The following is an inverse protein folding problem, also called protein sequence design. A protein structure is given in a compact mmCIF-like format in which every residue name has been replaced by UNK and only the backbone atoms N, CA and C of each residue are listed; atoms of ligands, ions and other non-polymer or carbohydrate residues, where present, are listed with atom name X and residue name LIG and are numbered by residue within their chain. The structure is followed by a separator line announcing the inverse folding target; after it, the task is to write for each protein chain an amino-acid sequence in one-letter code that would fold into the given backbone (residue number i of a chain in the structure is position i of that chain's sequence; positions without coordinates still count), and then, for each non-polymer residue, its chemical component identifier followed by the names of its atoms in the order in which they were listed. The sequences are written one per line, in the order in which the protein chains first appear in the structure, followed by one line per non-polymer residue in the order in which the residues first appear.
data_IF_445827385703
#
_entry.id   IF_445827385703
#
_cell.length_a   1.000
_cell.length_b   1.000
_cell.length_c   1.000
_cell.angle_alpha   90.00
_cell.angle_beta   90.00
_cell.angle_gamma   90.00
#
_symmetry.space_group_name_H-M   'P 1'
#
loop_
_entity.id
_entity.type
_entity.pdbx_description
1 polymer ?
#
# COMPACT_ATOMS: atom_id res chain seq x y z
N UNK A 1 26.49 -16.71 9.65
CA UNK A 1 25.23 -16.98 10.77
C UNK A 1 24.56 -15.29 11.46
N UNK A 2 24.32 -14.40 10.48
CA UNK A 2 24.64 -12.79 11.19
C UNK A 2 22.75 -12.47 10.75
N UNK A 3 21.77 -13.34 9.94
CA UNK A 3 20.96 -13.07 8.93
C UNK A 3 19.48 -13.49 10.27
N UNK A 4 20.05 -14.11 11.26
CA UNK A 4 19.36 -14.24 12.25
C UNK A 4 18.34 -13.45 12.76
N UNK A 5 19.03 -12.37 13.54
CA UNK A 5 18.74 -10.69 14.13
C UNK A 5 18.54 -10.06 13.62
N UNK A 6 18.26 -9.68 12.16
CA UNK A 6 17.92 -8.52 11.74
C UNK A 6 16.64 -8.16 12.07
N UNK A 7 16.58 -6.18 12.26
CA UNK A 7 15.17 -6.03 12.69
C UNK A 7 14.01 -6.76 11.48
N UNK A 8 14.29 -6.16 9.71
CA UNK A 8 13.53 -6.30 9.06
C UNK A 8 13.42 -7.91 9.37
N UNK A 9 13.71 -8.79 9.43
CA UNK A 9 13.13 -10.29 9.64
C UNK A 9 12.20 -10.33 11.01
N UNK A 10 11.93 -9.70 11.63
CA UNK A 10 11.43 -9.61 12.61
C UNK A 10 9.89 -8.61 11.92
N UNK A 11 9.73 -7.81 12.12
CA UNK A 11 8.81 -6.86 11.02
C UNK A 11 8.46 -8.11 10.07
N UNK A 12 9.28 -8.50 8.97
CA UNK A 12 8.53 -9.45 8.39
C UNK A 12 7.68 -11.11 8.83
N UNK A 13 8.18 -11.15 9.96
CA UNK A 13 7.71 -12.31 11.10
C UNK A 13 6.24 -11.90 11.27
N UNK A 14 6.35 -10.52 11.61
CA UNK A 14 5.05 -9.91 12.40
C UNK A 14 3.78 -9.51 11.58
N UNK A 15 4.33 -9.70 9.57
CA UNK A 15 3.67 -9.91 8.55
C UNK A 15 2.98 -11.10 8.32
N UNK A 16 3.72 -11.97 8.41
CA UNK A 16 3.94 -13.58 8.60
C UNK A 16 2.58 -14.39 8.87
N UNK A 17 2.15 -13.72 10.22
CA UNK A 17 0.85 -14.11 11.17
C UNK A 17 -0.35 -13.54 10.08
N UNK A 18 -0.31 -13.07 9.26
CA UNK A 18 -1.01 -12.54 8.59
C UNK A 18 -1.45 -12.66 6.97
N UNK A 19 -0.66 -13.69 6.73
CA UNK A 19 -0.49 -14.50 5.22
C UNK A 19 -1.11 -14.26 4.38
N UNK A 20 -2.55 -14.38 4.68
CA UNK A 20 -3.95 -14.09 3.90
C UNK A 20 -3.95 -12.74 3.82
N UNK A 21 -4.15 -11.78 4.35
CA UNK A 21 -3.78 -10.43 4.44
C UNK A 21 -3.06 -10.00 2.98
N UNK A 22 -1.11 -10.08 3.20
CA UNK A 22 -0.81 -9.67 2.72
C UNK A 22 -0.75 -10.51 1.23
N UNK A 23 -1.23 -11.36 1.06
CA UNK A 23 -1.62 -12.06 -0.24
C UNK A 23 -2.53 -11.13 -0.84
N UNK A 24 -4.00 -10.69 -0.32
CA UNK A 24 -4.61 -10.33 -0.78
C UNK A 24 -4.50 -8.58 -0.90
N UNK A 25 -3.62 -8.08 -0.25
CA UNK A 25 -2.77 -6.77 -0.67
C UNK A 25 -1.48 -6.72 -2.19
N UNK A 26 -0.99 -7.84 -2.19
CA UNK A 26 -0.32 -8.15 -3.27
C UNK A 26 -1.56 -8.19 -4.34
N UNK A 27 -1.89 -9.35 -4.36
CA UNK A 27 -3.04 -9.59 -5.64
C UNK A 27 -3.94 -7.49 -5.89
N UNK A 28 -4.31 -7.21 -4.89
CA UNK A 28 -4.61 -5.47 -5.35
C UNK A 28 -3.59 -5.50 -5.97
N UNK A 29 -2.60 -4.99 -5.40
CA UNK A 29 -1.56 -4.16 -6.54
C UNK A 29 -1.50 -4.73 -8.01
N UNK A 30 -1.32 -6.19 -8.05
CA UNK A 30 -1.72 -6.33 -9.22
C UNK A 30 -2.07 -6.02 -9.92
N UNK A 31 -3.81 -6.33 -9.74
CA UNK A 31 -4.62 -6.13 -10.53
C UNK A 31 -4.79 -4.58 -10.53
N UNK A 32 -4.61 -3.19 -9.54
CA UNK A 32 -4.26 -1.75 -9.85
C UNK A 32 -3.38 -1.80 -11.16
N UNK A 33 -2.07 -2.51 -10.92
CA UNK A 33 -0.82 -2.20 -12.10
C UNK A 33 -1.39 -2.50 -13.23
N UNK A 34 -2.04 -3.73 -13.14
CA UNK A 34 -2.65 -4.24 -14.55
C UNK A 34 -3.67 -3.17 -15.41
N UNK A 35 -4.70 -2.52 -13.89
CA UNK A 35 -5.51 -1.05 -15.19
C UNK A 35 -4.87 -0.12 -15.62
N UNK A 36 -3.80 0.24 -14.79
CA UNK A 36 -2.74 1.51 -14.89
C UNK A 36 -2.32 1.35 -16.12
N UNK A 37 -1.91 0.16 -16.42
CA UNK A 37 -0.87 -0.22 -17.63
C UNK A 37 -2.28 -0.23 -18.57
N UNK A 38 -3.38 -0.13 -18.67
CA UNK A 38 -4.41 -0.47 -19.84
C UNK A 38 -4.63 0.64 -20.60
N UNK A 39 -4.28 1.94 -19.88
CA UNK A 39 -4.65 3.53 -19.97
C UNK A 39 -3.81 3.85 -20.77
N UNK A 40 -2.25 3.38 -21.11
CA UNK A 40 -1.63 4.15 -22.15
C UNK A 40 -2.01 3.22 -23.25
N UNK A 41 -2.44 2.07 -23.45
CA UNK A 41 -2.91 1.10 -24.67
C UNK A 41 -3.96 1.59 -25.32
N UNK A 42 -4.77 1.98 -24.37
CA UNK A 42 -6.18 3.00 -25.10
C UNK A 42 -5.54 4.00 -25.76
N UNK A 43 -4.72 5.31 -25.04
CA UNK A 43 -4.88 6.05 -25.69
C UNK A 43 -3.56 6.52 -26.96
N UNK A 44 -2.70 5.11 -26.51
CA UNK A 44 -1.66 4.55 -28.17
C UNK A 44 -2.69 4.29 -29.43
N UNK A 45 -3.98 3.61 -28.89
CA UNK A 45 -5.29 3.12 -30.37
C UNK A 45 -5.95 4.55 -30.34
N UNK A 46 -6.47 5.33 -29.86
CA UNK A 46 -6.69 6.83 -30.05
C UNK A 46 -5.74 7.23 -31.09
N UNK A 47 -4.66 7.28 -30.30
CA UNK A 47 -3.62 8.46 -31.21
C UNK A 47 -3.89 7.96 -32.99
N UNK A 48 -3.54 6.57 -32.98
CA UNK A 48 -3.14 5.64 -33.98
C UNK A 48 -4.32 6.56 -35.15
N UNK A 49 -5.60 6.02 -34.50
CA UNK A 49 -7.29 6.51 -35.37
C UNK A 49 -7.19 8.08 -35.87
N UNK A 50 -6.54 8.69 -34.75
CA UNK A 50 -6.67 9.87 -34.94
C UNK A 50 -5.57 10.49 -36.53
N UNK A 51 -4.52 9.60 -36.15
CA UNK A 51 -3.35 10.01 -37.32
C UNK A 51 -4.09 9.54 -38.52
N UNK A 52 -4.56 8.01 -38.69
CA UNK A 52 -4.61 7.61 -39.83
C UNK A 52 -6.06 8.39 -40.39
N UNK A 53 -7.02 9.13 -39.53
CA UNK A 53 -8.32 10.16 -40.09
C UNK A 53 -7.44 11.12 -40.67
N UNK A 54 -6.43 11.87 -40.35
CA UNK A 54 -6.17 13.30 -40.84
C UNK A 54 -5.31 12.33 -42.00
N UNK A 55 -4.60 11.13 -41.84
CA UNK A 55 -3.97 11.18 -43.37
C UNK A 55 -5.25 10.48 -44.51
N UNK A 56 -5.93 10.11 -44.39
CA UNK A 56 -6.79 9.50 -45.09
C UNK A 56 -8.08 10.05 -45.76
N UNK A 57 -8.72 10.88 -44.60
CA UNK A 57 -10.19 11.84 -44.79
C UNK A 57 -10.93 10.41 -44.51
N UNK A 58 -10.42 9.50 -44.68
CA UNK A 58 -11.75 8.72 -44.21
C UNK A 58 -12.23 7.86 -43.34
N UNK A 59 -13.53 7.67 -42.88
CA UNK A 59 -14.23 7.41 -41.76
C UNK A 59 -14.60 8.35 -40.32
N UNK A 60 -15.32 7.87 -39.83
CA UNK A 60 -16.11 9.09 -38.72
C UNK A 60 -15.36 8.86 -37.27
N UNK A 61 -14.49 9.20 -37.23
CA UNK A 61 -13.56 8.95 -35.93
C UNK A 61 -14.07 9.13 -34.30
N UNK A 62 -15.38 10.00 -34.60
CA UNK A 62 -16.40 10.60 -33.40
C UNK A 62 -16.33 9.13 -32.45
N UNK A 63 -16.96 7.94 -33.20
CA UNK A 63 -17.54 6.97 -32.67
C UNK A 63 -16.38 6.08 -32.12
N UNK A 64 -14.71 6.22 -32.02
CA UNK A 64 -13.89 5.74 -31.57
C UNK A 64 -13.85 6.73 -30.45
N UNK A 65 -13.80 8.14 -30.96
CA UNK A 65 -13.24 8.84 -29.64
C UNK A 65 -14.47 8.73 -28.60
N UNK A 66 -15.38 8.74 -28.73
CA UNK A 66 -16.19 8.46 -27.45
C UNK A 66 -15.85 7.25 -26.75
N UNK A 67 -16.01 6.00 -27.71
CA UNK A 67 -15.63 4.56 -26.91
C UNK A 67 -14.30 4.50 -26.53
N UNK A 68 -13.67 5.23 -27.03
CA UNK A 68 -12.19 5.34 -26.37
C UNK A 68 -12.30 5.80 -25.00
N UNK A 69 -12.87 6.84 -24.97
CA UNK A 69 -12.83 8.27 -23.70
C UNK A 69 -13.91 7.02 -22.64
N UNK A 70 -14.91 7.03 -23.10
CA UNK A 70 -15.76 5.87 -22.30
C UNK A 70 -15.10 4.70 -21.80
N UNK A 71 -14.19 3.88 -22.14
CA UNK A 71 -13.45 3.23 -22.14
C UNK A 71 -12.23 3.54 -21.16
N UNK A 72 -11.69 4.85 -21.35
CA UNK A 72 -10.77 5.54 -20.12
C UNK A 72 -11.15 5.41 -19.12
N UNK A 73 -12.41 6.06 -18.97
CA UNK A 73 -13.21 6.87 -17.57
C UNK A 73 -13.91 5.40 -16.78
N UNK A 74 -13.90 4.16 -17.70
CA UNK A 74 -14.43 3.38 -16.92
C UNK A 74 -12.73 2.64 -16.40
N UNK A 75 -11.70 2.01 -16.80
CA UNK A 75 -11.04 1.83 -16.63
C UNK A 75 -10.14 2.84 -14.85
N UNK A 76 -10.39 3.84 -15.41
CA UNK A 76 -10.06 4.82 -14.25
C UNK A 76 -11.00 4.61 -13.33
N UNK A 77 -12.39 4.39 -13.37
CA UNK A 77 -13.14 4.77 -11.93
C UNK A 77 -12.98 3.38 -11.60
N UNK A 78 -12.82 2.12 -12.13
CA UNK A 78 -12.05 0.88 -11.60
C UNK A 78 -11.15 0.73 -11.03
N UNK A 79 -10.11 1.47 -11.53
CA UNK A 79 -8.56 1.53 -11.23
C UNK A 79 -8.45 2.08 -9.57
N UNK A 80 -9.26 3.70 -9.23
CA UNK A 80 -9.18 4.31 -7.89
C UNK A 80 -10.67 3.11 -7.07
N UNK A 81 -11.56 2.68 -7.35
CA UNK A 81 -12.03 1.83 -6.44
C UNK A 81 -11.30 0.92 -5.78
N UNK A 82 -10.50 -0.18 -6.87
CA UNK A 82 -9.29 -1.18 -6.20
C UNK A 82 -8.62 -0.26 -5.37
N UNK A 83 -7.84 0.62 -5.71
CA UNK A 83 -6.85 1.58 -4.61
C UNK A 83 -7.13 2.19 -3.76
N UNK A 84 -8.67 2.28 -3.70
CA UNK A 84 -8.97 2.63 -2.23
C UNK A 84 -9.60 1.38 -1.14
N UNK A 85 -9.72 0.58 -1.76
CA UNK A 85 -10.15 -0.87 -0.89
C UNK A 85 -8.54 -1.02 -0.50
N UNK A 86 -7.42 -1.24 -1.69
CA UNK A 86 -6.31 -1.41 -1.09
C UNK A 86 -5.56 -0.69 -0.33
N UNK A 87 -5.95 0.78 -0.08
CA UNK A 87 -5.39 1.73 0.66
C UNK A 87 -5.87 1.78 2.20
N UNK A 88 -7.41 1.34 2.13
CA UNK A 88 -8.15 1.10 3.57
C UNK A 88 -8.00 -0.46 4.07
N UNK A 89 -7.36 -1.09 3.09
CA UNK A 89 -7.03 -2.45 4.17
C UNK A 89 -5.32 -2.36 4.07
N UNK A 90 -4.86 -1.52 3.42
CA UNK A 90 -3.46 -1.83 4.34
C UNK A 90 -3.58 -0.40 5.69
N UNK A 91 -4.37 0.48 5.23
CA UNK A 91 -3.99 2.05 6.72
C UNK A 91 -4.69 0.77 8.10
N UNK A 92 -5.71 0.09 7.45
CA UNK A 92 -6.47 -1.18 9.02
C UNK A 92 -5.21 -2.07 9.36
N UNK A 93 -4.30 -2.55 8.04
CA UNK A 93 -3.44 -4.27 8.74
C UNK A 93 -2.02 -2.77 9.39
N UNK A 94 -1.73 -1.91 9.28
CA UNK A 94 -0.92 -1.24 9.70
C UNK A 94 -0.93 -0.81 11.15
N UNK A 95 -2.02 -0.19 11.20
CA UNK A 95 -3.10 0.23 12.65
C UNK A 95 -2.78 -0.83 13.50
N UNK A 96 -3.86 -2.00 13.16
CA UNK A 96 -3.32 -3.25 14.40
C UNK A 96 -2.48 -3.57 14.36
N UNK A 97 -1.10 -3.25 13.67
CA UNK A 97 0.40 -3.95 13.48
C UNK A 97 0.82 -3.07 14.70
N UNK A 98 0.79 -1.62 14.41
CA UNK A 98 1.12 -0.71 15.55
C UNK A 98 0.97 -1.14 16.72
N UNK A 99 -0.79 -1.04 16.94
CA UNK A 99 -1.22 -1.41 18.35
C UNK A 99 -0.32 -2.62 19.24
N UNK A 100 -0.43 -3.58 18.15
CA UNK A 100 0.00 -4.75 18.62
C UNK A 100 1.31 -4.62 19.49
N UNK A 101 2.15 -4.17 18.74
CA UNK A 101 3.30 -3.57 18.84
C UNK A 101 3.50 -2.82 20.24
N UNK A 102 2.68 -1.64 20.05
CA UNK A 102 2.57 -1.04 21.15
C UNK A 102 2.13 -1.58 22.53
N UNK A 103 0.93 -2.22 22.70
CA UNK A 103 0.45 -3.27 23.80
C UNK A 103 1.55 -4.13 23.87
N UNK A 104 2.08 -4.76 23.23
CA UNK A 104 2.91 -5.77 24.03
C UNK A 104 4.42 -4.96 24.12
N UNK A 105 4.77 -4.32 23.67
CA UNK A 105 6.08 -3.03 24.46
C UNK A 105 5.70 -2.82 25.70
N UNK A 106 4.37 -2.30 25.98
CA UNK A 106 4.04 -1.67 27.04
C UNK A 106 3.83 -2.72 28.47
N UNK A 107 3.36 -3.95 27.70
CA UNK A 107 3.17 -5.11 28.70
C UNK A 107 4.52 -5.47 29.30
N UNK A 108 5.60 -5.38 28.24
CA UNK A 108 6.83 -5.66 28.52
C UNK A 108 7.46 -4.83 29.59
N UNK A 109 7.03 -3.47 29.43
CA UNK A 109 8.00 -2.35 30.26
C UNK A 109 6.92 -2.11 31.82
N UNK A 110 5.41 -2.73 32.02
CA UNK A 110 5.45 -2.53 32.88
C UNK A 110 5.20 -4.38 34.00
N UNK A 111 6.26 -5.19 33.08
CA UNK A 111 6.98 -6.39 33.73
C UNK A 111 7.66 -6.20 34.50
N UNK A 112 8.44 -5.04 33.61
CA UNK A 112 10.02 -4.91 34.20
C UNK A 112 10.04 -4.48 36.36
N UNK A 113 10.87 -5.12 36.37
CA UNK A 113 11.56 -4.56 37.92
C UNK A 113 11.29 -2.87 38.26
N UNK A 114 10.86 -2.58 39.58
CA UNK A 114 10.17 -1.57 40.51
C UNK A 114 11.60 -0.48 40.46
N UNK A 115 13.10 -1.22 40.31
CA UNK A 115 14.39 -0.35 40.13
C UNK A 115 14.57 -0.27 38.89
N UNK A 116 13.98 -0.38 38.12
CA UNK A 116 14.18 0.22 36.63
C UNK A 116 13.55 1.70 36.54
N UNK A 117 12.09 1.73 37.08
CA UNK A 117 11.31 2.21 37.25
C UNK A 117 11.89 3.62 37.85
N UNK A 118 12.70 3.59 38.93
CA UNK A 118 13.48 4.42 39.78
C UNK A 118 14.84 4.89 38.69
N UNK A 119 15.30 4.45 37.71
CA UNK A 119 16.52 4.56 37.17
C UNK A 119 16.25 5.39 35.96
N UNK A 120 15.08 5.42 35.52
CA UNK A 120 14.42 6.05 34.37
C UNK A 120 13.13 6.87 34.25
N UNK A 121 13.32 7.94 33.09
CA UNK A 121 12.14 8.73 32.76
C UNK A 121 11.81 7.73 32.32
N UNK A 122 10.48 7.66 32.83
CA UNK A 122 9.13 6.88 32.38
C UNK A 122 8.73 7.78 31.34
N UNK A 123 8.89 9.17 30.82
CA UNK A 123 8.66 9.71 29.64
C UNK A 123 9.75 9.48 28.28
N UNK A 124 10.51 9.34 28.66
CA UNK A 124 11.91 8.89 27.62
C UNK A 124 11.73 7.54 27.18
N UNK A 125 11.29 6.44 27.73
CA UNK A 125 10.51 5.03 27.26
C UNK A 125 9.42 4.88 26.79
N UNK A 126 8.37 5.82 27.16
CA UNK A 126 7.22 5.97 26.51
C UNK A 126 7.58 6.36 25.11
N UNK A 127 8.36 7.27 25.09
CA UNK A 127 8.91 8.07 23.85
C UNK A 127 9.47 7.72 22.76
N UNK A 128 10.29 6.74 23.09
CA UNK A 128 11.43 5.81 22.41
C UNK A 128 9.99 4.71 21.91
N UNK A 129 9.05 3.83 22.46
CA UNK A 129 8.15 2.77 22.32
C UNK A 129 7.42 3.50 21.30
N UNK A 130 6.65 4.38 21.50
CA UNK A 130 6.09 5.36 20.08
C UNK A 130 6.72 5.58 19.01
N UNK A 131 7.92 6.60 19.01
CA UNK A 131 8.87 6.05 17.70
C UNK A 131 9.04 4.48 17.49
N UNK A 132 9.44 4.15 17.91
CA UNK A 132 9.82 2.48 17.27
C UNK A 132 8.36 1.86 16.97
N UNK A 133 6.67 2.06 17.47
CA UNK A 133 5.59 2.02 16.76
C UNK A 133 5.63 2.52 15.56
N UNK A 134 5.58 3.99 15.36
CA UNK A 134 4.82 4.98 14.65
C UNK A 134 6.53 4.13 13.17
N UNK A 135 7.33 3.54 13.50
CA UNK A 135 8.52 3.29 12.76
C UNK A 135 7.62 2.36 11.34
N UNK A 136 6.40 1.66 11.68
CA UNK A 136 5.91 0.49 11.17
C UNK A 136 5.02 1.51 9.79
N UNK A 137 4.58 2.57 10.23
CA UNK A 137 3.91 3.29 9.35
C UNK A 137 5.06 3.95 8.06
N UNK A 138 6.40 4.29 8.32
CA UNK A 138 7.75 4.23 7.45
C UNK A 138 7.90 3.20 6.38
N UNK A 139 7.61 2.04 7.24
CA UNK A 139 8.10 1.09 6.17
C UNK A 139 7.11 0.90 5.61
N UNK A 140 5.74 1.03 5.75
CA UNK A 140 4.56 0.67 4.69
C UNK A 140 4.19 1.58 3.85
N UNK A 141 4.14 2.52 3.91
CA UNK A 141 4.54 3.54 3.12
C UNK A 141 5.90 4.30 1.91
N UNK A 142 7.18 4.35 2.96
CA UNK A 142 7.94 3.93 1.65
C UNK A 142 8.21 2.96 0.89
#
# INVERSE_FOLDING_TARGET
MVLKNSPVLRVVKLFADRKREVVFLLALVFIAAALDITVPFISQRLIDVLVDFFRTGAGSPLNTLILAAAGILLVTIVSQIVNSIYNYRLFITVTQTEDKIRNRAFEKYLRLHALFHHGSSSGQIIGRLDRGATAVWAIAYD
#
